data_IF_821616290993
#
_entry.id   IF_821616290993
#
_cell.length_a   1.000
_cell.length_b   1.000
_cell.length_c   1.000
_cell.angle_alpha   90.00
_cell.angle_beta   90.00
_cell.angle_gamma   90.00
#
_symmetry.space_group_name_H-M   'P 1'
#
loop_
_entity.id
_entity.type
_entity.pdbx_description
1 polymer ?
#
# COMPACT_ATOMS: atom_id res chain seq x y z
N UNK A 1 17.37 -12.75 30.28
CA UNK A 1 17.40 -11.37 29.72
C UNK A 1 18.26 -10.73 30.02
N UNK A 2 19.11 -10.14 28.73
CA UNK A 2 20.58 -9.74 29.14
C UNK A 2 20.24 -8.38 29.28
N UNK A 3 21.53 -7.99 29.62
CA UNK A 3 22.31 -6.20 29.87
C UNK A 3 21.76 -5.56 28.66
N UNK A 4 21.92 -6.15 27.61
CA UNK A 4 21.85 -5.62 26.36
C UNK A 4 19.64 -5.59 26.31
N UNK A 5 19.09 -6.70 26.60
CA UNK A 5 17.79 -6.94 26.47
C UNK A 5 17.21 -4.89 27.24
N UNK A 6 17.89 -5.01 28.90
CA UNK A 6 17.21 -4.14 29.05
C UNK A 6 17.54 -2.75 28.50
N UNK A 7 18.63 -2.50 28.06
CA UNK A 7 18.76 -1.38 27.40
C UNK A 7 18.48 -1.25 26.46
N UNK A 8 17.67 -1.82 25.37
CA UNK A 8 17.22 -1.86 24.16
C UNK A 8 15.48 -1.40 24.64
N UNK A 9 15.23 -1.72 25.94
CA UNK A 9 13.64 -1.66 26.42
C UNK A 9 13.70 0.09 27.12
N UNK A 10 15.03 0.69 27.72
CA UNK A 10 15.24 1.81 28.41
C UNK A 10 15.78 2.55 27.10
N UNK A 11 15.78 2.43 25.73
CA UNK A 11 16.39 3.12 24.78
C UNK A 11 15.15 4.66 24.75
N UNK A 12 15.39 5.25 25.22
CA UNK A 12 14.51 6.39 25.21
C UNK A 12 13.85 7.04 23.30
N UNK A 13 14.83 6.39 22.50
CA UNK A 13 14.51 6.23 20.97
C UNK A 13 12.89 5.44 20.93
N UNK A 14 12.68 4.44 22.16
CA UNK A 14 11.62 3.56 21.88
C UNK A 14 10.08 5.01 22.35
N UNK A 15 10.75 5.79 22.83
CA UNK A 15 9.10 6.80 23.30
C UNK A 15 9.40 7.73 22.43
N UNK A 16 10.27 8.35 21.76
CA UNK A 16 9.83 9.24 20.52
C UNK A 16 9.11 8.43 19.82
N UNK A 17 8.00 9.36 19.22
CA UNK A 17 7.52 8.84 17.82
C UNK A 17 8.79 8.96 16.98
N UNK A 18 8.84 7.59 16.12
CA UNK A 18 9.60 7.39 15.12
C UNK A 18 8.75 8.45 14.30
N UNK A 19 9.84 8.93 13.67
CA UNK A 19 9.34 9.87 12.25
C UNK A 19 8.96 8.45 11.92
N UNK A 20 7.78 8.49 10.78
CA UNK A 20 7.46 7.50 10.13
C UNK A 20 8.47 7.37 9.09
N UNK A 21 9.81 6.60 8.99
CA UNK A 21 10.79 6.70 8.28
C UNK A 21 9.89 5.30 7.58
N UNK A 22 9.69 5.32 6.33
CA UNK A 22 9.42 4.26 5.43
C UNK A 22 9.95 3.33 4.94
N UNK A 23 11.64 3.18 5.93
CA UNK A 23 12.67 1.97 5.75
C UNK A 23 12.60 1.40 7.25
N UNK A 24 11.91 1.96 8.07
CA UNK A 24 11.82 1.62 9.56
C UNK A 24 10.24 0.67 9.72
N UNK A 25 10.72 -0.69 9.98
CA UNK A 25 9.47 -1.63 10.07
C UNK A 25 8.83 -0.99 11.33
N UNK A 26 7.62 -0.90 11.39
CA UNK A 26 6.66 -0.64 12.37
C UNK A 26 6.55 -1.67 13.56
N UNK A 27 7.05 -2.82 12.97
CA UNK A 27 7.22 -3.93 14.04
C UNK A 27 8.32 -4.20 14.89
N UNK A 28 9.52 -3.29 13.94
CA UNK A 28 10.58 -2.96 15.20
C UNK A 28 10.41 -2.63 16.71
N UNK A 29 9.02 -2.00 16.46
CA UNK A 29 8.95 -1.20 17.72
C UNK A 29 8.48 -2.26 19.59
N UNK A 30 7.52 -3.57 18.26
CA UNK A 30 7.07 -4.87 18.49
C UNK A 30 7.82 -6.08 18.62
N UNK A 31 8.75 -5.95 18.38
CA UNK A 31 9.82 -7.18 17.93
C UNK A 31 9.12 -8.65 18.39
N UNK A 32 8.56 -8.71 19.41
CA UNK A 32 8.28 -9.90 20.55
C UNK A 32 6.96 -10.00 20.22
N UNK A 33 6.37 -9.35 19.67
CA UNK A 33 5.07 -9.52 19.22
C UNK A 33 4.13 -10.07 18.11
N UNK A 34 3.46 -10.63 18.49
CA UNK A 34 2.28 -11.36 17.30
C UNK A 34 1.55 -10.09 16.72
N UNK A 35 1.71 -9.88 15.26
CA UNK A 35 0.98 -8.63 15.10
C UNK A 35 -0.31 -9.18 13.85
N UNK A 36 -1.43 -8.79 13.79
CA UNK A 36 -2.62 -8.91 12.82
C UNK A 36 -2.21 -7.81 11.29
N UNK A 37 -2.46 -8.52 10.41
CA UNK A 37 -2.66 -7.04 9.14
C UNK A 37 -4.09 -7.19 8.79
N UNK A 38 -4.52 -6.26 8.32
CA UNK A 38 -6.09 -6.16 8.52
C UNK A 38 -6.57 -5.41 6.91
N UNK A 39 -6.84 -5.75 6.24
CA UNK A 39 -7.02 -5.20 4.22
C UNK A 39 -8.51 -4.42 4.56
N UNK A 40 -9.03 -3.39 4.14
CA UNK A 40 -10.10 -2.68 4.23
C UNK A 40 -10.51 -2.55 3.00
N UNK A 41 -11.65 -2.87 2.36
CA UNK A 41 -12.00 -2.90 0.89
C UNK A 41 -13.28 -1.93 1.30
N UNK A 42 -14.07 -1.48 -0.03
CA UNK A 42 -15.72 -1.17 -0.09
C UNK A 42 -16.37 -1.63 0.55
N UNK A 43 -16.05 -3.51 0.46
CA UNK A 43 -17.38 -4.03 1.00
C UNK A 43 -16.84 -5.55 1.33
N UNK A 44 -15.42 -5.29 1.52
CA UNK A 44 -14.84 -6.11 2.25
C UNK A 44 -13.55 -6.21 3.49
N UNK A 45 -13.58 -7.06 4.10
CA UNK A 45 -12.23 -7.01 5.01
C UNK A 45 -11.89 -8.49 5.07
N UNK A 46 -10.50 -8.60 4.71
CA UNK A 46 -9.13 -9.49 4.46
C UNK A 46 -8.38 -9.04 5.87
N UNK A 47 -7.73 -10.20 6.45
CA UNK A 47 -6.76 -10.64 7.20
C UNK A 47 -5.99 -11.45 7.41
N UNK A 48 -4.60 -11.26 8.14
CA UNK A 48 -3.26 -12.18 7.85
C UNK A 48 -2.96 -12.23 9.86
N UNK A 49 -3.09 -13.32 10.07
CA UNK A 49 -1.89 -12.95 11.36
C UNK A 49 -0.62 -13.02 10.75
N UNK A 50 0.40 -12.63 12.21
CA UNK A 50 2.13 -12.83 11.69
C UNK A 50 2.59 -13.00 12.75
N UNK A 51 2.83 -14.25 13.00
CA UNK A 51 4.05 -14.71 14.19
C UNK A 51 5.36 -13.61 14.55
N UNK A 52 5.85 -13.86 15.55
CA UNK A 52 7.06 -13.37 15.79
C UNK A 52 8.04 -13.71 14.98
N UNK A 53 7.93 -14.86 14.35
CA UNK A 53 9.55 -14.66 13.21
C UNK A 53 8.92 -14.50 11.56
N UNK A 54 8.18 -13.55 11.16
CA UNK A 54 7.67 -13.34 10.14
C UNK A 54 6.93 -14.30 9.90
N UNK A 55 6.39 -15.70 9.68
CA UNK A 55 5.72 -16.59 8.98
C UNK A 55 3.99 -16.12 9.40
N UNK A 56 3.20 -16.07 8.57
CA UNK A 56 1.97 -16.04 8.39
C UNK A 56 1.06 -17.17 8.81
N UNK A 57 0.29 -16.30 9.46
CA UNK A 57 -0.87 -17.79 10.25
C UNK A 57 -1.69 -17.74 9.63
N UNK A 58 -3.12 -18.30 9.48
CA UNK A 58 -4.57 -18.41 8.76
C UNK A 58 -4.93 -16.96 8.81
N UNK A 59 -5.41 -16.88 7.64
CA UNK A 59 -5.93 -15.84 7.11
C UNK A 59 -7.94 -15.93 6.94
N UNK A 60 -8.12 -14.54 6.69
CA UNK A 60 -9.73 -15.01 6.36
C UNK A 60 -9.90 -13.77 5.31
N UNK A 61 -10.80 -13.56 4.37
CA UNK A 61 -11.55 -12.55 3.82
C UNK A 61 -13.03 -12.57 3.49
N UNK A 62 -14.06 -11.85 4.27
CA UNK A 62 -15.38 -11.61 4.33
C UNK A 62 -16.24 -10.22 3.91
N UNK A 63 -16.96 -10.40 3.38
CA UNK A 63 -18.19 -9.33 2.33
C UNK A 63 -18.59 -8.96 2.89
N UNK A 64 -19.16 -7.57 2.90
CA UNK A 64 -20.53 -6.92 3.83
C UNK A 64 -20.22 -5.51 4.01
N UNK A 65 -20.92 -4.77 5.06
CA UNK A 65 -21.06 -3.85 5.11
C UNK A 65 -19.52 -3.91 6.38
N UNK A 66 -18.96 -2.28 6.45
CA UNK A 66 -17.37 -2.25 7.14
C UNK A 66 -17.49 -2.65 8.85
N UNK A 67 -18.72 -1.82 9.61
CA UNK A 67 -19.13 -2.04 11.20
C UNK A 67 -19.13 -3.89 11.04
N UNK A 68 -20.23 -4.41 10.43
CA UNK A 68 -20.32 -6.12 10.31
C UNK A 68 -19.27 -6.75 10.53
N UNK A 69 -18.68 -5.97 9.50
CA UNK A 69 -17.42 -7.40 8.79
C UNK A 69 -16.24 -6.90 10.13
N UNK A 70 -15.82 -5.59 10.15
CA UNK A 70 -14.91 -5.82 11.65
C UNK A 70 -15.72 -6.66 13.25
N UNK A 71 -16.74 -6.52 13.03
CA UNK A 71 -17.33 -7.33 14.54
C UNK A 71 -17.12 -8.99 14.53
N UNK A 72 -17.88 -8.98 12.87
CA UNK A 72 -17.19 -10.73 12.57
C UNK A 72 -16.11 -11.12 13.35
N UNK A 73 -15.09 -10.41 12.11
CA UNK A 73 -13.56 -10.72 12.35
C UNK A 73 -13.13 -10.55 13.30
N UNK A 74 -13.43 -9.73 14.40
CA UNK A 74 -12.87 -9.70 16.08
C UNK A 74 -12.80 -10.82 16.41
N UNK A 75 -13.40 -11.62 16.40
CA UNK A 75 -13.98 -13.10 17.31
C UNK A 75 -12.71 -14.43 16.83
N UNK A 76 -12.47 -13.88 15.15
CA UNK A 76 -10.93 -14.61 14.52
C UNK A 76 -9.94 -13.96 14.91
N UNK A 77 -9.69 -12.58 14.63
CA UNK A 77 -8.73 -11.63 14.62
C UNK A 77 -7.57 -11.25 16.15
N UNK A 78 -8.52 -11.28 17.07
CA UNK A 78 -8.66 -10.66 18.62
C UNK A 78 -7.22 -12.20 18.90
N UNK A 79 -7.46 -13.20 18.63
CA UNK A 79 -6.70 -13.76 19.15
C UNK A 79 -5.24 -14.23 18.43
N UNK A 80 -4.94 -13.49 17.08
CA UNK A 80 -4.01 -13.67 16.32
C UNK A 80 -2.75 -12.40 16.82
N UNK A 81 -3.08 -11.42 17.44
CA UNK A 81 -2.14 -10.67 18.01
C UNK A 81 -2.05 -10.43 19.54
N UNK A 82 -1.12 -10.57 19.81
CA UNK A 82 -0.29 -9.58 21.03
C UNK A 82 -0.76 -8.81 21.27
N UNK A 83 -1.21 -8.00 22.72
CA UNK A 83 -1.61 -6.74 22.69
C UNK A 83 -2.15 -5.80 22.15
N UNK A 84 -2.92 -6.97 21.08
CA UNK A 84 -3.92 -6.07 20.22
C UNK A 84 -3.32 -5.58 18.67
N UNK A 85 -2.16 -5.39 19.04
CA UNK A 85 -1.34 -4.66 17.61
C UNK A 85 -2.06 -4.99 15.83
N UNK A 86 -2.60 -4.03 15.53
CA UNK A 86 -2.82 -4.67 13.77
C UNK A 86 -2.21 -3.23 12.86
N UNK A 87 -1.78 -3.53 11.42
CA UNK A 87 -1.86 -2.89 10.64
C UNK A 87 -2.54 -2.89 9.68
N UNK A 88 -3.06 -1.16 8.89
CA UNK A 88 -4.31 -1.56 8.24
C UNK A 88 -3.59 -1.30 6.74
N UNK A 89 -4.31 -1.79 5.90
CA UNK A 89 -3.90 -1.40 4.65
C UNK A 89 -5.45 -1.16 3.80
N UNK A 90 -5.41 0.24 3.38
CA UNK A 90 -6.78 0.90 3.31
C UNK A 90 -6.49 0.56 1.61
N UNK A 91 -7.86 0.05 0.95
CA UNK A 91 -8.33 0.35 -0.24
C UNK A 91 -8.26 1.82 -1.11
N UNK A 92 -8.34 2.05 -2.29
CA UNK A 92 -7.91 3.35 -3.01
C UNK A 92 -9.28 4.26 -2.98
N UNK A 93 -10.13 3.51 -2.55
CA UNK A 93 -11.17 3.99 -2.27
C UNK A 93 -11.20 5.40 -1.20
N UNK A 94 -10.61 5.14 -0.28
CA UNK A 94 -10.29 5.93 1.02
C UNK A 94 -9.20 7.02 1.15
N UNK A 95 -8.63 7.00 -0.28
CA UNK A 95 -7.75 7.68 -0.62
C UNK A 95 -7.31 8.93 -1.96
N UNK A 96 -7.07 9.88 -1.83
CA UNK A 96 -7.37 10.82 -2.95
C UNK A 96 -5.67 10.79 -2.95
N UNK A 97 -5.39 10.47 -4.27
CA UNK A 97 -4.13 10.48 -4.85
C UNK A 97 -3.78 11.96 -5.48
N UNK A 98 -2.27 12.50 -6.00
CA UNK A 98 -2.05 13.58 -6.74
C UNK A 98 -0.40 13.32 -7.01
N UNK A 99 -0.64 13.17 -8.28
CA UNK A 99 0.50 13.17 -9.08
C UNK A 99 1.34 14.78 -8.52
N UNK A 100 2.64 14.50 -8.55
CA UNK A 100 3.63 15.46 -7.80
C UNK A 100 5.05 15.51 -7.79
N UNK A 101 5.83 17.08 -7.53
CA UNK A 101 7.08 16.40 -7.88
C UNK A 101 7.61 16.76 -6.88
N UNK A 102 7.56 15.73 -5.12
CA UNK A 102 7.83 16.40 -4.02
C UNK A 102 9.41 16.31 -4.14
N UNK A 103 10.31 17.24 -3.72
CA UNK A 103 11.84 16.99 -3.63
C UNK A 103 12.22 16.11 -2.78
N UNK A 104 12.64 14.98 -3.30
CA UNK A 104 13.20 13.62 -2.34
C UNK A 104 14.53 13.81 -1.39
N UNK A 105 14.50 14.54 -0.17
CA UNK A 105 15.29 14.63 0.63
C UNK A 105 15.23 13.69 1.42
N UNK A 106 15.64 13.34 2.77
CA UNK A 106 15.83 12.65 3.86
C UNK A 106 14.84 13.04 4.97
N UNK A 107 14.27 12.40 5.32
CA UNK A 107 12.82 13.04 6.12
C UNK A 107 11.57 13.70 5.32
N UNK A 108 11.64 13.85 4.31
CA UNK A 108 10.65 14.33 3.60
C UNK A 108 9.35 14.17 3.51
N UNK A 109 9.28 12.64 3.51
CA UNK A 109 8.17 11.97 4.25
C UNK A 109 7.33 12.22 5.68
N UNK A 110 8.53 12.31 6.39
CA UNK A 110 8.07 12.58 7.72
C UNK A 110 7.45 13.85 7.95
N UNK A 111 7.91 14.94 7.41
CA UNK A 111 7.97 16.16 7.08
C UNK A 111 6.02 16.41 6.77
N UNK A 112 5.85 15.52 5.39
CA UNK A 112 4.40 15.41 5.53
C UNK A 112 3.56 14.97 6.13
N UNK A 113 3.91 14.16 6.54
CA UNK A 113 2.98 13.14 7.74
C UNK A 113 3.20 14.43 9.00
N UNK A 114 4.03 14.40 9.51
CA UNK A 114 3.84 15.35 10.77
C UNK A 114 3.63 16.91 10.87
N UNK A 115 3.89 17.69 9.86
CA UNK A 115 3.44 19.17 9.65
C UNK A 115 3.45 19.33 7.50
N UNK A 116 2.46 18.80 7.51
CA UNK A 116 2.28 18.85 5.95
C UNK A 116 1.74 20.49 5.65
N UNK A 117 1.11 21.34 6.21
CA UNK A 117 0.85 22.51 5.89
C UNK A 117 2.51 23.03 5.31
N UNK A 118 3.59 23.02 5.69
CA UNK A 118 4.86 23.53 5.43
C UNK A 118 5.70 22.75 4.07
N UNK A 119 4.75 21.70 3.82
CA UNK A 119 5.23 21.00 2.71
C UNK A 119 4.43 21.46 0.99
N UNK A 120 3.18 21.13 1.58
CA UNK A 120 1.82 21.23 0.43
C UNK A 120 1.30 22.45 0.28
N UNK A 121 1.89 23.52 0.70
CA UNK A 121 1.00 25.07 1.12
C UNK A 121 -0.13 25.62 0.55
N UNK A 122 -0.71 25.99 -0.75
CA UNK A 122 -2.02 25.86 -1.14
C UNK A 122 -2.29 24.66 -1.01
N UNK A 123 -1.82 23.40 -1.20
CA UNK A 123 -2.21 22.20 -1.31
C UNK A 123 -2.78 21.02 0.02
N UNK A 124 -2.76 22.10 0.84
CA UNK A 124 -2.76 21.27 2.42
C UNK A 124 -4.46 21.80 2.45
N UNK A 125 -4.96 20.73 3.02
CA UNK A 125 -6.30 20.74 3.14
C UNK A 125 -6.38 20.39 4.35
N UNK A 126 -7.62 21.18 5.66
CA UNK A 126 -7.36 20.69 7.46
C UNK A 126 -8.27 19.97 7.18
N UNK A 127 -7.84 18.47 8.09
CA UNK A 127 -8.71 17.48 8.46
C UNK A 127 -8.64 16.35 7.68
N UNK A 128 -7.55 16.14 6.63
CA UNK A 128 -6.68 15.18 6.00
C UNK A 128 -5.46 14.93 6.74
N UNK A 129 -5.37 13.21 6.85
CA UNK A 129 -3.55 12.40 7.25
C UNK A 129 -3.00 12.62 5.66
N UNK A 130 -1.98 12.81 5.39
CA UNK A 130 -1.30 12.62 4.34
C UNK A 130 0.03 11.91 4.50
N UNK A 131 0.37 11.43 3.41
CA UNK A 131 1.87 10.30 2.98
C UNK A 131 2.07 10.61 1.48
N UNK A 132 3.36 10.28 1.44
CA UNK A 132 3.95 10.58 0.11
C UNK A 132 4.38 9.09 -0.45
N UNK A 133 4.01 8.74 -1.76
CA UNK A 133 5.02 7.81 -2.41
C UNK A 133 6.08 8.63 -3.40
N UNK A 134 7.26 7.79 -3.35
CA UNK A 134 8.74 8.27 -4.58
C UNK A 134 8.98 7.06 -5.09
N UNK A 135 8.85 7.72 -6.93
CA UNK A 135 9.88 6.73 -7.17
C UNK A 135 11.07 6.42 -6.62
N UNK A 136 11.79 5.23 -6.17
CA UNK A 136 12.59 4.86 -5.64
C UNK A 136 14.10 5.92 -6.24
N UNK A 137 14.49 6.29 -7.98
CA UNK A 137 15.19 6.70 -8.53
C UNK A 137 15.06 7.60 -9.29
N UNK A 138 13.84 8.12 -8.91
CA UNK A 138 13.30 9.86 -9.18
C UNK A 138 12.88 10.44 -8.41
N UNK A 139 12.55 11.89 -9.19
CA UNK A 139 11.46 13.24 -8.32
C UNK A 139 9.56 12.53 -8.48
N UNK A 140 9.80 12.04 -9.67
CA UNK A 140 7.92 11.34 -9.58
C UNK A 140 7.85 10.94 -8.03
N UNK A 141 6.36 11.76 -7.71
CA UNK A 141 6.04 11.60 -6.30
C UNK A 141 4.46 11.41 -6.66
N UNK A 142 4.22 10.42 -5.96
CA UNK A 142 2.40 10.23 -5.31
C UNK A 142 2.00 11.23 -3.80
N UNK A 143 1.10 12.32 -4.20
CA UNK A 143 0.79 12.40 -2.69
C UNK A 143 -0.17 11.94 -2.50
N UNK A 144 -0.89 10.84 -1.16
CA UNK A 144 -1.47 10.28 -0.80
C UNK A 144 -2.07 11.54 0.56
N UNK A 145 -3.76 11.12 0.32
CA UNK A 145 -4.69 11.94 1.54
C UNK A 145 -5.68 11.46 1.38
N UNK A 146 -5.92 11.34 2.74
CA UNK A 146 -7.47 10.44 3.59
C UNK A 146 -7.64 11.34 4.62
N UNK A 147 -9.57 11.28 4.77
CA UNK A 147 -9.93 11.93 5.72
C UNK A 147 -9.92 11.59 7.22
N UNK A 148 -8.85 12.38 8.18
CA UNK A 148 -8.98 12.14 9.08
C UNK A 148 -10.33 11.35 9.89
N UNK A 149 -10.87 11.96 9.85
CA UNK A 149 -12.62 11.66 10.95
C UNK A 149 -12.53 9.85 9.91
N UNK A 150 -12.70 9.74 8.73
CA UNK A 150 -12.41 8.40 8.51
C UNK A 150 -11.51 7.70 9.45
N UNK A 151 -10.47 7.92 9.10
CA UNK A 151 -9.49 7.21 9.78
C UNK A 151 -9.48 7.06 11.63
N UNK A 152 -10.13 7.83 12.32
CA UNK A 152 -10.66 8.17 13.38
C UNK A 152 -11.36 6.88 14.16
N UNK A 153 -12.50 7.21 12.66
CA UNK A 153 -13.92 6.44 13.20
C UNK A 153 -13.06 4.81 12.98
N UNK A 154 -12.54 4.59 11.56
CA UNK A 154 -11.96 2.86 11.66
C UNK A 154 -11.24 2.76 12.84
N UNK A 155 -10.02 3.42 13.45
CA UNK A 155 -9.41 3.31 14.61
C UNK A 155 -10.28 2.96 15.85
N UNK A 156 -11.63 3.87 16.44
CA UNK A 156 -12.08 3.65 16.99
C UNK A 156 -13.13 2.07 17.08
N UNK A 157 -13.86 2.03 16.09
CA UNK A 157 -13.88 0.85 15.17
C UNK A 157 -12.98 -0.63 15.71
N UNK A 158 -12.02 -0.42 15.57
CA UNK A 158 -10.86 -1.07 15.63
C UNK A 158 -10.92 -1.57 16.75
N UNK A 159 -10.34 -0.78 17.79
CA UNK A 159 -10.36 -0.47 19.25
C UNK A 159 -11.49 -0.95 19.90
N UNK A 160 -12.87 -1.30 19.71
CA UNK A 160 -14.58 -1.39 20.25
C UNK A 160 -13.90 -3.24 20.32
N UNK A 161 -13.33 -3.57 19.08
CA UNK A 161 -12.83 -4.82 18.39
C UNK A 161 -11.34 -5.72 19.65
N UNK A 162 -11.00 -4.87 20.25
CA UNK A 162 -9.85 -5.52 20.57
C UNK A 162 -8.28 -4.79 20.18
N UNK A 163 -8.51 -4.46 18.94
CA UNK A 163 -7.21 -4.06 17.90
C UNK A 163 -7.01 -2.42 18.34
N UNK A 164 -5.37 -2.52 18.30
CA UNK A 164 -4.66 -1.05 17.95
C UNK A 164 -3.94 -0.95 16.85
N UNK A 165 -4.82 0.60 15.98
CA UNK A 165 -3.86 0.60 14.80
C UNK A 165 -2.69 0.96 15.28
N UNK A 166 -1.59 0.02 14.77
CA UNK A 166 0.40 0.64 14.85
C UNK A 166 0.62 1.22 13.98
N UNK A 167 -0.40 0.67 12.34
CA UNK A 167 0.15 1.31 11.15
C UNK A 167 -1.33 1.69 10.16
N UNK A 168 -1.23 2.54 9.25
CA UNK A 168 -2.13 2.81 8.32
C UNK A 168 -1.46 2.99 7.22
N UNK A 169 -1.92 2.25 5.81
CA UNK A 169 -0.98 1.80 4.32
C UNK A 169 -2.12 2.45 3.52
N UNK A 170 -1.70 2.72 2.26
CA UNK A 170 -2.57 2.09 1.00
C UNK A 170 -2.20 1.01 0.64
N UNK A 171 -2.54 0.13 0.20
CA UNK A 171 -2.03 -0.91 -0.29
C UNK A 171 -1.82 -1.21 -1.71
N UNK A 172 -2.49 -0.74 -2.96
CA UNK A 172 -2.12 -0.57 -4.08
C UNK A 172 -0.53 0.39 -4.14
N UNK A 173 -1.01 1.19 -3.22
CA UNK A 173 0.84 2.21 -2.97
C UNK A 173 2.01 1.68 -2.66
N UNK A 174 1.83 1.03 -1.69
CA UNK A 174 2.70 -0.49 -1.30
C UNK A 174 3.22 -1.56 -2.15
N UNK A 175 2.33 -1.95 -2.79
CA UNK A 175 2.24 -2.94 -4.33
C UNK A 175 3.08 -2.00 -5.37
N UNK A 176 2.64 -0.37 -5.63
CA UNK A 176 3.85 0.01 -6.36
C UNK A 176 5.24 0.71 -5.94
N UNK A 177 4.75 1.11 -5.36
CA UNK A 177 6.53 1.13 -4.52
C UNK A 177 7.01 -0.23 -4.83
N UNK A 178 6.79 -1.27 -4.32
CA UNK A 178 8.03 -2.34 -4.70
C UNK A 178 7.99 -2.98 -6.30
N UNK A 179 6.81 -2.31 -6.83
CA UNK A 179 7.09 -2.52 -8.69
C UNK A 179 7.60 -1.53 -8.54
N UNK A 180 7.78 -0.50 -8.32
CA UNK A 180 8.84 0.82 -8.88
C UNK A 180 10.32 0.56 -8.56
N UNK A 181 10.19 -0.58 -7.64
CA UNK A 181 11.81 -0.74 -7.01
C UNK A 181 12.20 -2.03 -7.68
N UNK A 182 11.65 -3.01 -8.09
CA UNK A 182 11.86 -4.16 -8.76
C UNK A 182 12.59 -3.90 -10.29
N UNK A 183 11.56 -3.02 -11.00
CA UNK A 183 11.83 -2.08 -12.89
C UNK A 183 13.03 -1.54 -12.27
N UNK A 184 13.45 -0.33 -11.64
CA UNK A 184 14.19 0.16 -11.81
C UNK A 184 15.96 -0.93 -11.54
N UNK A 185 15.91 -1.91 -10.66
CA UNK A 185 16.84 -2.90 -10.28
C UNK A 185 17.64 -3.33 -11.53
N UNK A 186 16.32 -3.77 -12.79
CA UNK A 186 16.70 -4.49 -13.73
C UNK A 186 17.19 -3.29 -15.05
N UNK A 187 16.94 -2.46 -14.48
CA UNK A 187 17.56 -0.79 -15.83
C UNK A 187 18.44 -0.49 -15.68
N UNK A 188 19.67 -0.89 -15.13
CA UNK A 188 20.34 -0.24 -14.72
C UNK A 188 22.01 0.37 -15.53
N UNK A 189 21.70 0.97 -16.27
CA UNK A 189 22.34 1.86 -17.34
C UNK A 189 21.47 2.55 -18.60
N UNK A 190 20.24 2.01 -18.71
CA UNK A 190 19.26 2.33 -19.79
C UNK A 190 18.47 3.79 -19.63
N UNK A 191 18.67 4.78 -20.18
CA UNK A 191 17.28 5.90 -20.48
C UNK A 191 16.11 4.96 -19.99
N UNK A 192 15.44 6.20 -18.48
CA UNK A 192 14.24 5.67 -18.08
C UNK A 192 13.15 5.12 -19.52
N UNK A 193 13.50 3.74 -19.68
CA UNK A 193 11.49 4.01 -20.70
C UNK A 193 10.28 4.40 -20.09
N UNK A 194 9.35 4.53 -20.56
CA UNK A 194 8.10 4.57 -20.53
C UNK A 194 7.61 3.68 -19.76
N UNK A 195 6.91 3.32 -18.47
CA UNK A 195 6.37 1.90 -17.86
C UNK A 195 4.96 2.65 -17.71
N UNK A 196 4.05 1.48 -17.70
CA UNK A 196 3.02 1.45 -17.40
C UNK A 196 2.63 0.29 -16.38
N UNK A 197 2.13 0.82 -15.26
CA UNK A 197 1.88 0.11 -14.17
C UNK A 197 0.27 -0.10 -13.87
N UNK A 198 0.10 -1.20 -13.92
CA UNK A 198 -1.41 -2.15 -13.49
C UNK A 198 -0.97 -2.95 -12.04
N UNK A 199 -2.14 -1.98 -10.72
CA UNK A 199 -1.79 -2.80 -9.54
C UNK A 199 -3.47 -3.17 -9.52
N UNK A 200 -3.52 -4.30 -8.90
CA UNK A 200 -4.89 -4.45 -8.40
C UNK A 200 -4.77 -5.36 -7.14
N UNK A 201 -5.46 -4.34 -6.20
CA UNK A 201 -5.40 -4.39 -4.59
C UNK A 201 -6.85 -4.23 -4.05
N UNK A 202 -6.84 -5.35 -2.82
CA UNK A 202 -8.34 -5.57 -2.22
C UNK A 202 -9.39 -4.64 -2.62
N UNK A 203 -9.60 -5.20 -4.26
CA UNK A 203 -11.13 -4.69 -4.89
C UNK A 203 -10.75 -3.57 -5.33
N UNK A 204 -9.88 -3.13 -5.59
CA UNK A 204 -9.36 -1.88 -6.43
C UNK A 204 -8.43 -2.51 -7.54
N UNK A 205 -8.25 -1.55 -8.53
CA UNK A 205 -7.70 -1.84 -9.62
C UNK A 205 -7.04 0.32 -9.74
N UNK A 206 -5.62 0.40 -9.67
CA UNK A 206 -4.87 1.84 -10.08
C UNK A 206 -4.09 1.29 -11.59
N UNK A 207 -4.53 2.39 -12.60
CA UNK A 207 -3.45 2.16 -13.97
C UNK A 207 -2.73 3.29 -13.85
N UNK A 208 -1.46 3.44 -14.13
CA UNK A 208 -0.69 4.42 -14.06
C UNK A 208 0.65 4.70 -14.96
N UNK A 209 0.77 5.57 -15.44
CA UNK A 209 2.31 5.76 -17.00
C UNK A 209 3.26 6.56 -16.25
N UNK A 210 4.19 6.16 -16.09
CA UNK A 210 5.36 7.04 -15.63
C UNK A 210 5.78 7.34 -17.10
N UNK A 211 6.81 8.37 -17.64
CA UNK A 211 7.52 8.86 -18.55
C UNK A 211 8.66 9.56 -17.35
N UNK A 212 10.16 8.57 -17.55
CA UNK A 212 11.38 9.09 -16.91
C UNK A 212 11.23 9.58 -15.28
N UNK A 213 10.85 10.75 -14.92
CA UNK A 213 11.27 11.10 -13.93
C UNK A 213 9.57 11.70 -13.50
N UNK A 214 8.47 11.53 -14.09
CA UNK A 214 7.76 12.18 -13.66
C UNK A 214 6.30 11.07 -13.71
N UNK A 215 4.87 11.06 -13.29
CA UNK A 215 3.91 10.62 -13.36
C UNK A 215 2.99 11.44 -14.99
N UNK A 216 2.45 10.87 -15.68
CA UNK A 216 1.70 11.29 -17.12
C UNK A 216 0.18 11.24 -16.51
N UNK A 217 -0.11 10.08 -15.97
CA UNK A 217 -1.54 9.99 -15.75
C UNK A 217 -1.63 8.63 -14.86
N UNK A 218 -2.46 9.12 -13.45
CA UNK A 218 -3.31 8.27 -12.91
C UNK A 218 -4.51 7.56 -12.89
N UNK A 219 -4.97 6.89 -12.58
CA UNK A 219 -6.27 6.46 -12.90
C UNK A 219 -7.00 4.95 -11.75
N UNK A 220 -7.99 4.55 -11.39
CA UNK A 220 -8.35 4.04 -9.93
C UNK A 220 -9.82 4.08 -10.36
N UNK A 221 -9.92 2.87 -10.05
CA UNK A 221 -11.24 2.29 -9.96
C UNK A 221 -11.74 1.46 -9.15
N UNK A 222 -12.95 1.51 -8.14
CA UNK A 222 -13.26 0.35 -7.10
C UNK A 222 -14.44 -0.96 -7.60
N UNK A 223 -14.40 -1.81 -6.90
CA UNK A 223 -14.95 -2.93 -6.88
C UNK A 223 -14.72 -3.33 -8.21
N UNK A 224 -13.59 -4.02 -8.15
CA UNK A 224 -13.30 -4.83 -8.96
C UNK A 224 -12.77 -6.28 -8.34
N UNK A 225 -12.96 -7.22 -8.53
CA UNK A 225 -12.40 -8.37 -7.71
C UNK A 225 -12.18 -9.24 -8.77
N UNK A 226 -11.26 -10.32 -8.51
CA UNK A 226 -10.42 -11.23 -8.76
C UNK A 226 -10.99 -12.18 -10.11
N UNK A 227 -12.77 -12.40 -9.75
CA UNK A 227 -13.79 -13.44 -10.96
C UNK A 227 -14.13 -12.46 -12.04
N UNK A 228 -13.69 -11.25 -12.51
CA UNK A 228 -14.08 -10.27 -13.57
C UNK A 228 -13.18 -9.65 -14.00
N UNK A 229 -12.39 -9.71 -15.28
CA UNK A 229 -11.48 -8.79 -15.58
C UNK A 229 -12.09 -7.57 -16.10
N UNK A 230 -13.19 -8.23 -16.81
CA UNK A 230 -13.67 -6.90 -17.43
C UNK A 230 -13.48 -5.22 -16.73
N UNK A 231 -13.79 -4.85 -15.48
CA UNK A 231 -13.20 -3.21 -14.73
C UNK A 231 -12.48 -3.02 -15.16
N UNK A 232 -11.35 -3.91 -15.12
CA UNK A 232 -9.89 -3.82 -15.43
C UNK A 232 -9.43 -3.44 -17.00
N UNK A 233 -9.92 -4.35 -17.40
CA UNK A 233 -9.90 -4.02 -18.68
C UNK A 233 -10.27 -2.83 -19.59
N UNK A 234 -11.63 -2.71 -18.58
CA UNK A 234 -12.03 -1.15 -19.11
C UNK A 234 -11.44 -0.10 -18.59
N UNK A 235 -10.80 -0.21 -17.52
CA UNK A 235 -10.10 0.93 -17.03
C UNK A 235 -8.08 1.19 -17.97
N UNK A 236 -7.90 0.09 -18.58
CA UNK A 236 -6.55 0.02 -19.10
C UNK A 236 -6.67 0.38 -20.79
N UNK A 237 -8.07 -0.18 -20.83
CA UNK A 237 -7.80 -0.15 -22.63
C UNK A 237 -7.68 1.79 -23.29
N UNK A 238 -8.49 2.56 -22.70
CA UNK A 238 -7.88 4.52 -22.68
C UNK A 238 -6.07 4.52 -22.85
N UNK A 239 -5.35 3.59 -22.13
CA UNK A 239 -4.20 3.92 -21.67
C UNK A 239 -3.09 3.51 -23.61
N UNK A 240 -4.12 2.43 -24.08
CA UNK A 240 -3.04 1.63 -25.05
C UNK A 240 -2.78 2.76 -26.40
N UNK A 241 -3.41 4.23 -26.62
CA UNK A 241 -3.02 5.16 -27.40
C UNK A 241 -1.98 5.75 -26.74
N UNK A 242 -1.54 5.85 -25.40
CA UNK A 242 -0.74 6.87 -24.66
C UNK A 242 0.32 6.02 -24.49
N UNK A 243 0.18 4.59 -24.13
CA UNK A 243 1.98 4.16 -23.87
C UNK A 243 2.51 3.78 -25.39
N UNK A 244 3.80 4.28 -25.29
CA UNK A 244 4.20 4.16 -26.24
C UNK A 244 4.92 2.44 -26.75
N UNK A 245 5.56 2.02 -27.71
CA UNK A 245 5.18 0.89 -27.96
C UNK A 245 6.57 -0.18 -27.72
N UNK A 246 7.68 0.77 -26.77
CA UNK A 246 8.38 0.26 -26.33
C UNK A 246 8.54 0.00 -24.85
N UNK A 247 7.10 0.70 -24.30
CA UNK A 247 7.12 0.53 -22.83
C UNK A 247 6.82 -0.67 -22.57
N UNK A 248 7.41 -0.65 -21.07
CA UNK A 248 7.33 -2.01 -20.48
C UNK A 248 5.73 -1.82 -19.69
N UNK A 249 4.90 -2.85 -19.52
CA UNK A 249 3.65 -3.10 -19.20
C UNK A 249 4.37 -3.98 -17.49
N UNK A 250 3.80 -3.22 -16.46
CA UNK A 250 4.03 -3.57 -15.35
C UNK A 250 3.03 -4.09 -14.50
N UNK A 251 2.56 -5.87 -14.40
CA UNK A 251 1.34 -6.13 -13.46
C UNK A 251 1.80 -6.38 -12.24
N UNK A 252 0.79 -6.09 -11.23
CA UNK A 252 1.26 -6.29 -9.85
C UNK A 252 -0.11 -6.88 -9.23
N UNK A 253 -0.18 -8.01 -8.56
CA UNK A 253 -1.84 -7.94 -7.84
C UNK A 253 -1.59 -8.63 -6.73
N UNK A 254 -2.18 -8.19 -5.42
CA UNK A 254 -2.48 -8.63 -3.77
C UNK A 254 -2.62 -10.02 -3.83
N UNK A 255 -3.31 -10.81 -5.02
CA UNK A 255 -3.35 -12.01 -5.15
C UNK A 255 -3.76 -12.34 -6.49
N UNK A 256 -3.75 -13.34 -7.25
CA UNK A 256 -3.10 -13.59 -8.93
C UNK A 256 -4.88 -13.70 -9.05
N UNK A 257 -5.07 -12.58 -9.95
CA UNK A 257 -6.07 -12.67 -10.89
C UNK A 257 -5.86 -13.26 -12.38
N UNK A 258 -6.89 -14.49 -12.40
CA UNK A 258 -6.33 -15.43 -13.51
C UNK A 258 -6.92 -15.01 -14.99
N UNK A 259 -6.34 -15.17 -15.82
CA UNK A 259 -6.26 -14.90 -16.97
C UNK A 259 -5.71 -12.98 -17.37
N UNK A 260 -5.94 -12.28 -16.25
CA UNK A 260 -5.25 -10.93 -16.32
C UNK A 260 -4.05 -10.84 -16.99
N UNK A 261 -2.62 -11.52 -16.90
CA UNK A 261 -1.47 -11.13 -17.72
C UNK A 261 -1.98 -11.26 -19.04
N UNK A 262 -2.74 -12.34 -19.93
CA UNK A 262 -3.05 -12.86 -21.25
C UNK A 262 -4.06 -11.87 -21.35
N UNK A 263 -5.12 -11.24 -20.81
CA UNK A 263 -5.70 -10.40 -21.57
C UNK A 263 -5.20 -8.65 -21.65
N UNK A 264 -4.39 -8.74 -21.14
CA UNK A 264 -3.27 -7.69 -20.66
C UNK A 264 -2.52 -7.79 -22.37
N UNK A 265 -1.78 -8.69 -22.49
CA UNK A 265 -0.76 -9.12 -23.09
C UNK A 265 -1.78 -9.16 -24.93
N UNK A 266 -2.92 -9.75 -25.38
CA UNK A 266 -3.72 -9.44 -26.47
C UNK A 266 -4.18 -7.97 -26.46
N UNK A 267 -4.40 -7.21 -25.21
CA UNK A 267 -4.68 -5.51 -25.19
C UNK A 267 -3.49 -4.92 -25.79
N UNK A 268 -2.40 -5.07 -25.30
CA UNK A 268 -1.25 -4.52 -25.43
C UNK A 268 -0.73 -5.12 -26.49
N UNK A 269 -1.03 -5.93 -27.48
CA UNK A 269 -0.21 -6.92 -28.39
C UNK A 269 1.35 -5.95 -28.56
N UNK A 270 2.72 -6.63 -28.67
CA UNK A 270 4.24 -5.79 -28.91
C UNK A 270 4.64 -5.74 -27.45
N UNK A 271 4.02 -5.27 -26.74
CA UNK A 271 4.71 -5.19 -25.21
C UNK A 271 5.35 -6.16 -24.57
N UNK A 272 6.34 -5.88 -23.86
CA UNK A 272 6.38 -6.57 -23.23
C UNK A 272 5.84 -6.49 -21.33
N UNK A 273 5.32 -7.59 -20.76
CA UNK A 273 4.09 -7.46 -19.92
C UNK A 273 5.10 -8.32 -18.93
N UNK A 274 5.50 -7.61 -17.98
CA UNK A 274 6.16 -8.37 -16.59
C UNK A 274 5.44 -8.09 -15.80
N UNK A 275 4.58 -9.87 -14.89
CA UNK A 275 3.58 -9.91 -14.05
C UNK A 275 4.77 -9.89 -12.54
N UNK A 276 4.45 -9.18 -11.84
CA UNK A 276 5.22 -9.65 -10.26
C UNK A 276 4.38 -9.80 -9.63
N UNK A 277 3.63 -10.44 -9.80
CA UNK A 277 1.98 -11.11 -8.80
C UNK A 277 2.71 -11.92 -7.83
N UNK A 278 2.44 -12.24 -6.85
CA UNK A 278 2.94 -13.47 -5.73
C UNK A 278 2.10 -13.64 -5.15
N UNK A 279 1.45 -14.61 -4.36
CA UNK A 279 0.76 -14.80 -3.07
C UNK A 279 1.14 -14.45 -1.73
N UNK A 280 0.19 -13.67 -1.20
CA UNK A 280 0.51 -13.38 -0.07
C UNK A 280 1.50 -11.81 0.02
N UNK A 281 1.56 -11.12 -1.19
CA UNK A 281 2.64 -10.32 -1.63
C UNK A 281 2.14 -8.80 -1.27
N UNK A 282 1.36 -8.53 -0.48
CA UNK A 282 0.55 -7.76 -0.01
C UNK A 282 1.08 -7.66 1.59
N UNK A 283 1.00 -9.05 2.39
CA UNK A 283 0.98 -9.04 3.51
C UNK A 283 2.53 -8.76 3.95
N UNK A 284 3.27 -9.61 3.15
CA UNK A 284 4.84 -9.43 3.07
C UNK A 284 5.58 -8.01 3.13
N UNK A 285 4.58 -7.55 2.27
CA UNK A 285 5.50 -6.23 2.24
C UNK A 285 4.76 -5.36 3.37
N UNK A 286 3.55 -5.56 3.57
CA UNK A 286 3.36 -4.52 4.93
C UNK A 286 3.83 -4.88 6.19
N UNK A 287 4.62 -6.06 6.13
CA UNK A 287 4.66 -6.85 7.44
C UNK A 287 6.57 -6.10 7.49
N UNK A 288 6.81 -5.87 6.49
CA UNK A 288 8.34 -5.49 6.30
C UNK A 288 8.47 -4.34 6.63
N UNK A 289 7.67 -3.25 6.34
CA UNK A 289 7.92 -2.12 6.28
C UNK A 289 7.32 -1.40 7.81
#
# INVERSE_FOLDING_TARGET
>A
MTLKDVVSVLNFAAFRPEPDDPSASWRRRFPTHRTVLVGVGKASLGWRGVLKNGRFTEGGLIRGELKELINQASIQIKDLADDGWCAVSLNTRYVISLETNLSRRPGSEDVIKTTPRNVLGARYERGKRYAVTHNPETNASILLSTDEDYIKKLEGMLKEAGLSIGRVCCGSYVLLRHALSATNSTRSGEKTATCFYVVCCMGAVCALVQDQDRWLELRSRTDVYEDTLDPVIDLVTPFKQRVAPESEIVLICDQPYEGLAEALQELFTGHKITDLSQPDLLWSLIAQY
#
